data_IF_481086584268
#
_entry.id   IF_481086584268
#
_cell.length_a   1.000
_cell.length_b   1.000
_cell.length_c   1.000
_cell.angle_alpha   90.00
_cell.angle_beta   90.00
_cell.angle_gamma   90.00
#
_symmetry.space_group_name_H-M   'P 1'
#
loop_
_entity.id
_entity.type
_entity.pdbx_description
1 polymer ?
#
# COMPACT_ATOMS: atom_id res chain seq x y z
N UNK A 1 -5.30 -18.78 15.58
CA UNK A 1 -5.79 -18.92 13.96
C UNK A 1 -5.07 -18.10 13.57
N UNK A 2 -4.98 -19.00 11.99
CA UNK A 2 -4.35 -18.09 10.80
C UNK A 2 -5.66 -17.93 10.50
N UNK A 3 -5.33 -16.76 10.49
CA UNK A 3 -6.33 -15.56 9.00
C UNK A 3 -6.31 -16.62 7.95
N UNK A 4 -7.29 -16.87 7.22
CA UNK A 4 -7.28 -17.44 6.07
C UNK A 4 -7.24 -16.32 5.00
N UNK A 5 -6.25 -16.51 4.13
CA UNK A 5 -5.91 -14.76 2.92
C UNK A 5 -6.64 -15.20 2.00
N UNK A 6 -7.62 -14.39 2.02
CA UNK A 6 -8.50 -14.26 1.40
C UNK A 6 -8.00 -14.29 -0.34
N UNK A 7 -8.57 -14.76 -1.34
CA UNK A 7 -8.02 -14.95 -2.88
C UNK A 7 -8.36 -13.56 -3.39
N UNK A 8 -6.65 -13.43 -4.06
CA UNK A 8 -6.85 -12.22 -4.63
C UNK A 8 -7.78 -11.92 -5.63
N UNK A 9 -7.85 -10.88 -6.25
CA UNK A 9 -8.91 -10.38 -7.34
C UNK A 9 -7.80 -9.99 -8.63
N UNK A 10 -7.96 -10.11 -9.61
CA UNK A 10 -7.64 -10.29 -11.02
C UNK A 10 -6.60 -8.78 -10.90
N UNK A 11 -7.03 -7.98 -10.45
CA UNK A 11 -6.40 -6.86 -10.37
C UNK A 11 -5.31 -6.88 -9.48
N UNK A 12 -5.35 -6.90 -8.29
CA UNK A 12 -4.50 -7.82 -6.89
C UNK A 12 -3.54 -8.39 -7.45
N UNK A 13 -3.51 -9.55 -8.13
CA UNK A 13 -3.14 -10.40 -8.80
C UNK A 13 -1.99 -9.67 -9.83
N UNK A 14 -2.71 -8.96 -10.79
CA UNK A 14 -1.51 -8.26 -12.03
C UNK A 14 -0.55 -7.25 -10.85
N UNK A 15 -1.54 -6.84 -10.01
CA UNK A 15 -0.27 -5.81 -9.27
C UNK A 15 0.88 -6.54 -8.37
N UNK A 16 0.03 -7.47 -7.89
CA UNK A 16 1.05 -8.04 -6.89
C UNK A 16 2.11 -8.90 -7.89
N UNK A 17 2.43 -8.88 -9.46
CA UNK A 17 2.82 -9.74 -10.28
C UNK A 17 4.19 -8.75 -10.64
N UNK A 18 3.72 -7.59 -10.67
CA UNK A 18 4.60 -6.58 -11.42
C UNK A 18 5.14 -6.18 -10.26
N UNK A 19 4.87 -6.43 -8.59
CA UNK A 19 5.51 -5.92 -7.58
C UNK A 19 6.41 -6.89 -7.46
N UNK A 20 5.75 -7.85 -7.58
CA UNK A 20 7.09 -9.39 -7.61
C UNK A 20 8.29 -9.27 -8.33
N UNK A 21 7.88 -8.70 -9.75
CA UNK A 21 9.06 -9.07 -10.76
C UNK A 21 9.95 -7.72 -10.25
N UNK A 22 9.56 -6.58 -10.09
CA UNK A 22 10.87 -5.67 -9.27
C UNK A 22 10.87 -5.93 -8.66
N UNK A 23 10.81 -6.34 -7.21
CA UNK A 23 11.47 -6.18 -6.07
C UNK A 23 11.57 -7.68 -5.47
N UNK A 24 11.12 -8.83 -6.43
CA UNK A 24 11.44 -10.24 -6.44
C UNK A 24 9.87 -10.96 -5.33
N UNK A 25 9.76 -11.97 -6.07
CA UNK A 25 9.10 -12.62 -4.90
C UNK A 25 8.73 -12.83 -3.55
N UNK A 26 9.56 -13.50 -2.98
CA UNK A 26 10.00 -13.48 -1.53
C UNK A 26 9.97 -12.00 -0.61
N UNK A 27 10.06 -10.95 -1.08
CA UNK A 27 10.26 -9.28 -0.69
C UNK A 27 8.33 -8.65 -0.66
N UNK A 28 7.55 -9.62 -1.46
CA UNK A 28 6.32 -8.88 -1.17
C UNK A 28 5.40 -9.99 -0.81
N UNK A 29 5.10 -9.19 0.07
CA UNK A 29 3.91 -9.56 1.68
C UNK A 29 2.50 -9.41 0.97
N UNK A 30 1.41 -10.12 0.96
CA UNK A 30 0.06 -9.92 0.33
C UNK A 30 -0.86 -10.13 2.25
N UNK A 31 -1.75 -8.74 2.35
CA UNK A 31 -2.50 -9.01 3.25
C UNK A 31 -1.83 -9.03 4.89
N UNK A 32 -0.86 -8.07 5.02
CA UNK A 32 0.07 -7.88 6.36
C UNK A 32 -0.76 -6.78 7.10
N UNK A 33 -1.44 -7.16 8.09
CA UNK A 33 -1.60 -6.43 9.26
C UNK A 33 -0.99 -5.21 9.47
N UNK A 34 -1.87 -3.76 9.45
CA UNK A 34 -0.76 -2.81 10.19
C UNK A 34 -0.12 -2.32 11.35
N UNK A 35 -0.70 -3.80 12.04
CA UNK A 35 0.10 -3.86 13.81
C UNK A 35 1.21 -4.73 13.62
N UNK A 36 1.10 -6.14 12.48
CA UNK A 36 2.61 -6.59 11.99
C UNK A 36 3.21 -5.51 11.36
N UNK A 37 3.00 -4.50 10.55
CA UNK A 37 3.97 -3.71 9.37
C UNK A 37 4.95 -2.59 10.61
N UNK A 38 3.93 -2.37 11.60
CA UNK A 38 3.94 -1.35 12.36
C UNK A 38 4.57 -1.66 13.54
N UNK A 39 4.39 -2.72 14.04
CA UNK A 39 4.52 -3.25 15.35
C UNK A 39 3.52 -2.98 16.36
N UNK A 40 3.28 -3.16 17.72
CA UNK A 40 2.15 -3.15 18.67
C UNK A 40 2.39 -1.42 19.19
N UNK A 41 3.15 -1.30 19.16
CA UNK A 41 3.58 0.08 19.65
C UNK A 41 3.59 1.49 19.05
N UNK A 42 1.70 1.55 19.22
CA UNK A 42 1.35 3.17 18.51
C UNK A 42 1.15 3.51 19.80
N UNK A 43 1.69 4.87 19.63
CA UNK A 43 2.08 6.22 20.35
C UNK A 43 0.62 6.73 20.18
N UNK A 44 0.30 7.29 21.88
CA UNK A 44 -0.81 8.19 21.70
C UNK A 44 -0.93 9.39 20.14
N UNK A 45 -0.15 9.84 20.04
CA UNK A 45 -0.34 10.51 18.85
C UNK A 45 -0.64 10.34 17.83
N UNK A 46 -0.29 9.18 17.47
CA UNK A 46 -0.61 8.31 16.26
C UNK A 46 -2.17 8.25 16.43
N UNK A 47 -2.77 7.60 17.41
CA UNK A 47 -4.07 7.22 17.74
C UNK A 47 -4.54 8.07 17.74
N UNK A 48 -4.20 9.47 18.14
CA UNK A 48 -5.29 10.98 18.48
C UNK A 48 -5.19 11.68 16.89
N UNK A 49 -4.81 11.20 16.02
CA UNK A 49 -5.08 11.39 15.02
C UNK A 49 -5.85 11.16 13.80
N UNK A 50 -6.21 10.04 14.43
CA UNK A 50 -7.54 9.15 13.59
C UNK A 50 -9.02 9.23 14.63
N UNK A 51 -10.08 9.86 13.76
CA UNK A 51 -11.32 9.88 14.05
C UNK A 51 -12.07 9.73 15.12
N UNK A 52 -12.35 9.65 16.42
CA UNK A 52 -12.79 9.16 17.63
C UNK A 52 -13.66 7.97 17.67
N UNK A 53 -13.05 6.93 17.59
CA UNK A 53 -13.56 5.94 17.71
C UNK A 53 -13.47 4.59 16.75
N UNK A 54 -12.19 5.02 16.13
CA UNK A 54 -11.08 3.98 15.23
C UNK A 54 -10.19 3.62 15.74
N UNK A 55 -10.64 1.99 15.61
CA UNK A 55 -9.60 0.90 15.66
C UNK A 55 -8.52 0.66 14.22
N UNK A 56 -8.82 1.32 13.58
CA UNK A 56 -8.79 1.43 12.21
C UNK A 56 -7.33 0.99 11.77
N UNK A 57 -5.76 0.96 12.58
CA UNK A 57 -4.63 0.50 12.80
C UNK A 57 -4.29 -0.55 13.63
N UNK A 58 -5.07 -1.33 14.14
CA UNK A 58 -5.47 -1.93 14.61
C UNK A 58 -5.80 -3.59 13.93
N UNK A 59 -7.15 -3.15 13.27
CA UNK A 59 -7.85 -4.04 12.54
C UNK A 59 -7.49 -3.79 11.04
N UNK A 60 -7.08 -3.00 10.15
CA UNK A 60 -6.76 -3.16 9.27
C UNK A 60 -5.49 -3.95 8.26
N UNK A 61 -5.85 -4.45 7.33
CA UNK A 61 -5.13 -4.99 6.72
C UNK A 61 -4.56 -4.37 5.23
N UNK A 62 -3.36 -4.05 5.01
CA UNK A 62 -3.32 -3.81 3.80
C UNK A 62 -2.45 -4.86 2.35
N UNK A 63 -2.93 -3.88 1.70
CA UNK A 63 -3.29 -5.42 0.66
C UNK A 63 -1.88 -5.70 0.30
N UNK A 64 -1.24 -5.25 0.04
CA UNK A 64 0.92 -5.60 -0.08
C UNK A 64 1.73 -4.77 0.63
N UNK A 65 2.74 -5.36 0.99
CA UNK A 65 3.79 -4.67 1.99
C UNK A 65 5.02 -5.32 1.15
N UNK A 66 6.08 -4.72 0.94
CA UNK A 66 7.12 -4.65 0.36
C UNK A 66 8.70 -4.86 1.26
N UNK A 67 9.26 -5.75 1.72
CA UNK A 67 10.43 -5.99 2.62
C UNK A 67 11.34 -5.80 1.93
N UNK A 68 12.72 -4.74 2.68
CA UNK A 68 13.98 -5.25 2.25
C UNK A 68 14.44 -6.61 2.61
N UNK A 69 15.84 -6.92 2.73
CA UNK A 69 16.99 -8.07 2.90
C UNK A 69 17.23 -8.21 4.54
N UNK A 70 16.64 -7.17 5.30
CA UNK A 70 16.40 -7.43 6.80
C UNK A 70 14.87 -8.08 6.73
N UNK A 71 14.03 -7.66 6.17
CA UNK A 71 12.33 -8.05 6.94
C UNK A 71 11.81 -6.91 7.22
N UNK A 72 12.38 -5.60 6.77
CA UNK A 72 11.63 -4.65 7.39
C UNK A 72 10.85 -4.09 6.77
N UNK A 73 10.15 -3.76 6.53
CA UNK A 73 8.62 -2.93 6.01
C UNK A 73 9.29 -1.89 5.45
N UNK A 74 9.04 -1.60 4.08
CA UNK A 74 9.58 -0.01 3.09
C UNK A 74 8.70 0.37 2.26
N UNK A 75 7.70 -0.15 1.98
CA UNK A 75 6.73 0.48 1.06
C UNK A 75 5.52 -0.71 1.27
N UNK A 76 4.25 -0.27 1.60
CA UNK A 76 2.73 -0.55 1.41
C UNK A 76 2.37 0.13 0.23
N UNK A 77 1.94 -0.83 -0.74
CA UNK A 77 1.06 -1.01 -1.87
C UNK A 77 -0.63 -0.87 -1.64
N UNK A 78 -1.35 0.08 -1.86
CA UNK A 78 -3.01 -0.52 -1.56
C UNK A 78 -3.57 0.08 -3.20
N UNK A 79 -4.63 -1.04 -3.28
CA UNK A 79 -5.51 -0.29 -4.69
C UNK A 79 -6.70 0.08 -4.25
N UNK A 80 -6.92 1.41 -5.05
CA UNK A 80 -8.39 2.42 -4.59
C UNK A 80 -9.67 1.43 -5.65
N UNK A 81 -10.19 0.77 -5.03
CA UNK A 81 -11.44 0.37 -5.41
C UNK A 81 -12.57 1.44 -5.96
N UNK A 82 -12.10 2.81 -6.26
CA UNK A 82 -12.96 3.63 -6.71
C UNK A 82 -13.41 3.72 -8.15
N UNK A 83 -14.84 2.96 -8.18
CA UNK A 83 -15.05 2.91 -9.93
C UNK A 83 -14.98 4.25 -10.37
N UNK A 84 -15.78 5.24 -9.48
CA UNK A 84 -16.48 6.49 -10.51
C UNK A 84 -15.45 8.00 -9.80
N UNK A 85 -15.36 8.42 -11.04
CA UNK A 85 -14.98 9.96 -10.79
C UNK A 85 -15.93 10.69 -10.62
N UNK A 86 -17.48 10.07 -10.39
CA UNK A 86 -17.94 11.48 -9.69
C UNK A 86 -18.64 10.96 -8.57
N UNK A 87 -18.05 10.46 -7.67
CA UNK A 87 -18.46 10.55 -5.82
C UNK A 87 -17.17 10.49 -5.39
N UNK A 88 -16.55 11.56 -4.29
CA UNK A 88 -15.48 11.38 -3.59
C UNK A 88 -15.88 10.59 -2.10
N UNK A 89 -15.21 9.53 -2.12
CA UNK A 89 -15.29 9.12 -0.55
C UNK A 89 -14.16 9.60 0.37
N UNK A 90 -15.09 10.50 1.49
CA UNK A 90 -14.45 11.59 2.34
C UNK A 90 -13.38 10.64 2.79
N UNK A 91 -14.11 9.59 3.37
CA UNK A 91 -13.52 8.15 4.40
C UNK A 91 -12.36 7.64 4.01
N UNK A 92 -12.79 7.39 2.59
CA UNK A 92 -11.38 6.61 2.03
C UNK A 92 -10.39 7.66 1.56
N UNK A 93 -10.59 9.07 1.77
CA UNK A 93 -9.64 9.91 1.24
C UNK A 93 -8.83 10.40 3.08
N UNK A 94 -9.77 10.35 4.21
CA UNK A 94 -9.23 10.78 5.14
C UNK A 94 -8.65 9.31 5.74
N UNK A 95 -8.71 7.84 5.16
CA UNK A 95 -8.32 6.68 5.53
C UNK A 95 -6.58 6.66 4.94
N UNK A 96 -6.76 7.52 3.71
CA UNK A 96 -5.57 7.46 2.78
C UNK A 96 -4.42 8.25 3.59
N UNK A 97 -5.21 9.46 4.06
CA UNK A 97 -4.28 10.73 4.89
C UNK A 97 -3.76 9.71 6.04
N UNK A 98 -4.48 9.21 6.73
CA UNK A 98 -3.76 8.99 7.88
C UNK A 98 -2.88 7.58 7.72
N UNK A 99 -3.48 6.11 6.86
CA UNK A 99 -2.33 5.51 6.33
C UNK A 99 -0.92 6.79 6.10
N UNK A 100 -0.85 7.07 5.12
CA UNK A 100 0.34 7.91 4.50
C UNK A 100 0.90 8.42 6.04
N UNK A 101 0.50 9.41 6.80
CA UNK A 101 0.64 9.65 7.89
C UNK A 101 1.36 8.55 8.28
N UNK A 102 0.90 7.60 9.39
CA UNK A 102 1.26 6.67 10.25
C UNK A 102 2.44 6.10 9.33
N UNK A 103 2.64 5.90 8.15
CA UNK A 103 3.51 5.26 7.33
C UNK A 103 4.71 5.63 7.23
N UNK A 104 4.62 6.66 6.90
CA UNK A 104 5.91 8.02 6.64
C UNK A 104 6.69 8.38 8.26
N UNK A 105 6.04 8.76 8.62
CA UNK A 105 6.28 8.59 10.48
C UNK A 105 7.61 7.43 10.40
N UNK A 106 7.48 6.11 10.29
CA UNK A 106 8.25 5.19 10.38
C UNK A 106 9.08 4.60 9.47
N UNK A 107 9.29 5.68 8.43
CA UNK A 107 10.04 5.54 7.43
C UNK A 107 9.79 4.11 6.33
N UNK A 108 8.37 4.29 6.23
CA UNK A 108 7.77 3.15 5.11
C UNK A 108 7.16 4.52 4.25
N UNK A 109 7.13 3.85 3.09
CA UNK A 109 6.24 4.56 2.05
C UNK A 109 4.97 3.85 1.27
N UNK A 110 3.90 5.03 1.41
CA UNK A 110 2.28 4.83 1.47
C UNK A 110 2.35 4.60 -0.13
N UNK A 111 1.88 4.38 -1.34
CA UNK A 111 1.50 4.17 -2.05
C UNK A 111 0.31 3.62 -2.67
N UNK A 112 -0.76 4.51 -2.97
CA UNK A 112 -2.22 4.13 -3.53
C UNK A 112 -2.22 3.97 -5.01
N UNK A 113 -2.28 2.95 -5.78
CA UNK A 113 -2.73 2.19 -6.98
C UNK A 113 -4.28 2.63 -7.75
N UNK A 114 -4.77 3.48 -8.59
CA UNK A 114 -6.02 3.36 -9.28
C UNK A 114 -6.22 1.83 -9.83
N UNK A 115 -7.39 1.60 -10.02
CA UNK A 115 -7.51 0.32 -11.19
C UNK A 115 -7.36 0.72 -12.74
N UNK A 116 -7.41 2.47 -13.09
CA UNK A 116 -6.89 2.65 -14.44
C UNK A 116 -5.46 3.02 -14.39
N UNK A 117 -4.15 3.11 -13.62
CA UNK A 117 -3.21 2.75 -13.14
C UNK A 117 -3.13 1.64 -13.62
N UNK A 118 -3.60 0.84 -12.77
CA UNK A 118 -3.45 -0.84 -13.12
C UNK A 118 -3.15 -1.67 -14.37
N UNK A 119 -4.43 -0.65 -15.24
CA UNK A 119 -4.97 -0.68 -16.58
C UNK A 119 -3.83 -0.93 -17.19
N UNK A 120 -3.43 0.55 -17.27
CA UNK A 120 -1.92 1.39 -17.87
C UNK A 120 -1.04 0.13 -17.97
N UNK A 121 -0.76 -0.12 -16.51
CA UNK A 121 0.65 -0.88 -16.38
C UNK A 121 0.77 -2.22 -17.12
N UNK A 122 -0.74 -2.95 -17.81
CA UNK A 122 -0.55 -4.18 -18.07
C UNK A 122 -0.60 -3.78 -19.66
N UNK A 123 -1.17 -2.73 -19.90
CA UNK A 123 -1.53 -2.91 -21.33
C UNK A 123 0.15 -2.57 -22.33
N UNK A 124 0.02 -3.75 -23.19
CA UNK A 124 0.99 -3.76 -24.13
C UNK A 124 1.56 -2.75 -24.97
N UNK A 125 0.62 -1.61 -25.12
CA UNK A 125 0.52 -0.58 -26.47
C UNK A 125 0.87 0.73 -25.47
N UNK A 126 0.77 0.81 -24.03
CA UNK A 126 0.98 1.49 -23.45
C UNK A 126 2.65 2.11 -22.89
N UNK A 127 3.12 3.35 -23.04
CA UNK A 127 4.97 3.22 -22.37
C UNK A 127 4.94 3.44 -21.28
N UNK A 128 3.72 3.29 -19.79
CA UNK A 128 3.62 3.36 -18.45
C UNK A 128 4.47 2.28 -17.89
N UNK A 129 5.43 2.27 -17.20
CA UNK A 129 6.19 1.01 -16.65
C UNK A 129 5.78 1.29 -15.30
N UNK A 130 5.64 0.08 -14.66
CA UNK A 130 5.96 0.26 -12.89
C UNK A 130 6.82 1.31 -12.26
N UNK A 131 8.22 1.30 -12.71
CA UNK A 131 9.21 2.24 -11.81
C UNK A 131 9.01 3.62 -12.14
N UNK A 132 8.43 3.72 -13.31
CA UNK A 132 8.07 5.40 -13.71
C UNK A 132 6.74 5.60 -13.12
N UNK A 133 5.90 5.23 -12.86
CA UNK A 133 4.24 5.34 -11.78
C UNK A 133 4.94 5.59 -10.26
N UNK A 134 5.86 4.30 -9.74
CA UNK A 134 6.19 4.49 -8.67
C UNK A 134 7.26 5.76 -8.56
N UNK A 135 8.36 6.22 -8.93
CA UNK A 135 9.04 7.43 -9.35
C UNK A 135 8.15 9.04 -8.90
N UNK A 136 7.22 8.32 -9.72
CA UNK A 136 6.27 9.33 -9.60
C UNK A 136 5.03 9.86 -8.33
N UNK A 137 4.95 8.38 -7.83
CA UNK A 137 4.01 8.34 -6.32
C UNK A 137 5.25 8.76 -5.08
N UNK A 138 6.36 8.47 -5.21
CA UNK A 138 7.27 8.42 -4.10
C UNK A 138 8.25 10.17 -4.86
N UNK A 139 7.43 10.80 -4.77
CA UNK A 139 7.75 12.27 -5.58
C UNK A 139 9.24 13.24 -4.53
N UNK A 140 9.49 12.70 -3.48
CA UNK A 140 10.78 12.67 -2.53
C UNK A 140 10.77 11.85 -1.70
N UNK A 141 11.95 11.49 -1.43
CA UNK A 141 13.12 11.02 -0.64
C UNK A 141 13.42 9.64 -1.03
N UNK A 142 14.28 9.18 -0.96
CA UNK A 142 15.52 8.03 -0.59
C UNK A 142 15.33 6.83 -1.71
N UNK A 143 13.93 6.41 -1.61
CA UNK A 143 14.02 5.09 -1.91
C UNK A 143 14.82 4.71 -4.00
N UNK A 144 15.57 3.53 -3.51
CA UNK A 144 16.14 3.35 -4.87
C UNK A 144 15.66 2.09 -5.11
N UNK A 145 14.93 2.14 -6.01
CA UNK A 145 14.65 1.08 -6.79
C UNK A 145 15.90 0.08 -7.08
N UNK A 146 16.21 -1.11 -6.95
CA UNK A 146 17.21 -1.80 -7.51
C UNK A 146 16.96 -2.68 -8.66
#
# INVERSE_FOLDING_TARGET
MAAELSPLSLQEAQLMRLLAGMFGADNVVAQMSVRAICGDNFTEEELRILPSGERWPREAVCLFTILDRNSDSRLVAELLMTDDAQTVDIALLEREKFARQLFENRGIHYVVFTLKEIALLVDPDEELDLCRLLEAKLEDSSFRIR
#
